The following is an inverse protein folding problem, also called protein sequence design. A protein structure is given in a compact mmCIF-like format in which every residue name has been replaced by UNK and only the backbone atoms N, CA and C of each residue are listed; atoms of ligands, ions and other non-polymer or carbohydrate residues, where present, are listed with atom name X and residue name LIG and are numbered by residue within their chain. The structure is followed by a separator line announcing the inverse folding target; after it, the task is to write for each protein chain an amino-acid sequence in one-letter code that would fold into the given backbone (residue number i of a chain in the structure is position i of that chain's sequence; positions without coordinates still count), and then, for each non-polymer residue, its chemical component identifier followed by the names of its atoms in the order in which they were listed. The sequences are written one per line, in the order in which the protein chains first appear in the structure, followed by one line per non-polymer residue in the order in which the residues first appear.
data_IF_785274959142
#
_entry.id   IF_785274959142
#
_cell.length_a   1.000
_cell.length_b   1.000
_cell.length_c   1.000
_cell.angle_alpha   90.00
_cell.angle_beta   90.00
_cell.angle_gamma   90.00
#
_symmetry.space_group_name_H-M   'P 1'
#
loop_
_entity.id
_entity.type
_entity.pdbx_description
1 polymer ?
#
# COMPACT_ATOMS: atom_id res chain seq x y z
N UNK A 1 -9.08 6.78 -12.89
CA UNK A 1 -8.80 7.38 -11.74
C UNK A 1 -7.32 7.16 -11.64
N UNK A 2 -6.64 7.94 -11.58
CA UNK A 2 -5.32 8.49 -11.57
C UNK A 2 -4.27 8.35 -9.96
N UNK A 3 -3.62 8.21 -9.62
CA UNK A 3 -2.38 7.58 -8.66
C UNK A 3 -2.73 9.27 -8.07
N UNK A 4 -2.60 10.25 -8.90
CA UNK A 4 -2.28 11.72 -8.62
C UNK A 4 -3.54 12.29 -8.06
N UNK A 5 -4.64 11.45 -8.55
CA UNK A 5 -6.34 11.66 -8.09
C UNK A 5 -6.56 10.96 -6.50
N UNK A 6 -6.13 10.21 -6.05
CA UNK A 6 -6.02 9.51 -5.34
C UNK A 6 -5.20 10.09 -4.22
N UNK A 7 -3.94 10.54 -4.49
CA UNK A 7 -3.10 10.97 -3.56
C UNK A 7 -2.88 12.23 -3.18
N UNK A 8 -3.65 13.19 -4.00
CA UNK A 8 -4.78 14.36 -3.38
C UNK A 8 -5.80 14.29 -2.78
N UNK A 9 -6.61 12.98 -2.62
CA UNK A 9 -7.69 13.33 -1.91
C UNK A 9 -7.08 12.40 -0.76
N UNK A 10 -6.19 11.93 -0.70
CA UNK A 10 -5.69 11.42 1.09
C UNK A 10 -4.77 12.62 1.62
N UNK A 11 -4.00 13.55 1.05
CA UNK A 11 -2.90 14.37 1.35
C UNK A 11 -3.57 15.80 2.31
N UNK A 12 -4.94 15.95 1.98
CA UNK A 12 -6.10 17.43 2.67
C UNK A 12 -4.57 17.90 4.30
N UNK A 13 -4.27 19.23 3.61
CA UNK A 13 -3.79 19.88 4.47
C UNK A 13 -3.18 19.64 5.56
N UNK A 14 -2.35 18.92 5.84
CA UNK A 14 -1.54 18.34 7.16
C UNK A 14 -0.32 18.39 6.27
N UNK A 15 0.53 18.46 4.91
CA UNK A 15 1.52 18.40 4.33
C UNK A 15 2.15 17.20 4.73
N UNK A 16 2.20 16.36 5.44
CA UNK A 16 2.63 15.08 5.56
C UNK A 16 1.61 13.33 5.34
N UNK A 17 2.43 12.79 4.49
CA UNK A 17 2.01 11.90 4.02
C UNK A 17 2.60 10.68 4.74
N UNK A 18 1.24 10.04 6.38
CA UNK A 18 1.73 8.95 6.90
C UNK A 18 1.44 7.63 6.59
N UNK A 19 1.42 6.57 7.14
CA UNK A 19 1.24 5.23 6.79
C UNK A 19 -0.38 4.90 6.56
N UNK A 20 -1.10 5.69 7.68
CA UNK A 20 -2.55 6.01 7.63
C UNK A 20 -3.53 5.94 5.96
N UNK A 21 -2.28 7.15 5.44
CA UNK A 21 -2.61 8.01 4.37
C UNK A 21 -1.80 6.98 3.09
N UNK A 22 -1.10 6.16 3.26
CA UNK A 22 -0.73 4.93 2.24
C UNK A 22 -1.76 4.17 2.20
N UNK A 23 -2.56 3.22 3.30
CA UNK A 23 -3.66 2.71 3.64
C UNK A 23 -4.72 3.27 2.98
N UNK A 24 -5.32 4.13 3.43
CA UNK A 24 -6.41 4.67 2.45
C UNK A 24 -6.19 5.11 1.20
N UNK A 25 -5.39 5.34 0.42
CA UNK A 25 -5.06 5.51 -0.98
C UNK A 25 -5.13 4.12 -1.46
N UNK A 26 -4.18 2.68 -1.27
CA UNK A 26 -4.67 1.50 -1.51
C UNK A 26 -6.12 1.21 -1.16
N UNK A 27 -6.72 1.48 -0.77
CA UNK A 27 -7.86 1.30 0.03
C UNK A 27 -8.89 1.83 -1.35
N UNK A 28 -8.60 2.92 -1.13
CA UNK A 28 -9.24 4.20 -2.57
C UNK A 28 -8.52 3.14 -4.29
N UNK A 29 -7.64 2.97 -4.37
CA UNK A 29 -7.41 2.47 -5.57
C UNK A 29 -7.62 1.05 -5.80
N UNK A 30 -7.79 0.10 -4.99
CA UNK A 30 -8.61 -0.97 -4.94
C UNK A 30 -10.28 -0.98 -5.02
N UNK A 31 -10.64 -0.20 -4.41
CA UNK A 31 -12.30 0.27 -4.80
C UNK A 31 -12.56 0.38 -6.22
N UNK A 32 -10.97 1.40 -6.53
CA UNK A 32 -11.60 2.12 -8.08
C UNK A 32 -11.05 1.25 -9.16
N UNK A 33 -10.05 0.30 -9.52
CA UNK A 33 -9.59 -0.67 -10.33
C UNK A 33 -9.65 -1.82 -10.16
N UNK A 34 -10.30 -2.37 -8.40
CA UNK A 34 -10.30 -3.38 -8.48
C UNK A 34 -8.54 -4.40 -7.84
N UNK A 35 -8.47 -4.93 -7.08
CA UNK A 35 -6.68 -5.52 -6.74
C UNK A 35 -5.68 -5.74 -7.61
N UNK A 36 -5.71 -6.38 -8.38
CA UNK A 36 -4.55 -6.73 -9.86
C UNK A 36 -4.09 -5.36 -10.64
N UNK A 37 -4.71 -4.55 -10.91
CA UNK A 37 -4.32 -3.58 -11.54
C UNK A 37 -3.89 -2.23 -10.07
N UNK A 38 -4.86 -2.59 -9.04
CA UNK A 38 -4.33 -1.43 -7.67
C UNK A 38 -2.71 -1.74 -7.31
N UNK A 39 -1.94 -2.94 -8.03
CA UNK A 39 -0.64 -3.47 -7.42
C UNK A 39 0.04 -2.33 -8.59
N UNK A 40 -0.10 -2.39 -9.99
CA UNK A 40 0.08 -1.35 -10.79
C UNK A 40 0.29 -0.13 -10.67
N UNK A 41 -1.00 0.50 -10.33
CA UNK A 41 -1.32 1.74 -10.47
C UNK A 41 -0.93 2.32 -9.16
N UNK A 42 -0.54 1.58 -7.90
CA UNK A 42 -0.13 2.19 -6.70
C UNK A 42 2.06 2.07 -7.03
N UNK A 43 2.03 1.15 -7.14
CA UNK A 43 3.94 0.41 -7.61
C UNK A 43 4.44 1.94 -8.44
N UNK A 44 3.67 1.81 -9.48
CA UNK A 44 4.06 3.51 -10.84
C UNK A 44 4.02 4.76 -9.57
N UNK A 45 3.10 4.69 -9.32
CA UNK A 45 2.90 6.48 -8.42
C UNK A 45 3.99 6.65 -7.40
N UNK A 46 4.51 5.42 -6.42
CA UNK A 46 5.42 5.47 -6.07
C UNK A 46 6.87 5.50 -6.10
N UNK A 47 6.59 4.97 -6.96
CA UNK A 47 8.32 4.86 -7.53
C UNK A 47 8.11 6.35 -8.43
N UNK A 48 7.20 6.68 -9.09
CA UNK A 48 7.47 8.52 -10.21
C UNK A 48 7.53 8.95 -8.66
N UNK A 49 6.95 9.33 -7.50
CA UNK A 49 7.15 10.17 -6.68
C UNK A 49 8.19 9.98 -5.87
N UNK A 50 8.99 8.93 -5.81
CA UNK A 50 10.79 8.64 -5.06
C UNK A 50 11.22 8.85 -5.81
N UNK A 51 11.17 9.07 -7.19
CA UNK A 51 12.01 9.48 -8.01
C UNK A 51 12.16 11.03 -7.85
N UNK A 52 10.82 11.76 -8.31
CA UNK A 52 10.43 13.01 -8.14
C UNK A 52 11.54 13.42 -6.85
N UNK A 53 11.21 13.11 -5.99
CA UNK A 53 11.91 13.35 -4.08
C UNK A 53 13.68 12.96 -3.98
N UNK A 54 14.21 12.61 -5.95
CA UNK A 54 15.58 12.23 -5.26
C UNK A 54 15.90 11.11 -4.33
N UNK A 55 14.66 9.95 -4.47
CA UNK A 55 15.20 9.05 -3.71
C UNK A 55 14.66 7.69 -3.72
N UNK A 56 14.78 7.26 -5.31
CA UNK A 56 14.29 6.11 -5.65
C UNK A 56 14.13 4.61 -5.36
N UNK A 57 15.66 4.69 -4.23
CA UNK A 57 15.56 3.05 -3.73
C UNK A 57 14.44 3.13 -2.45
N UNK A 58 13.40 3.89 -2.05
CA UNK A 58 12.18 4.32 -1.14
C UNK A 58 11.37 3.42 -1.93
N UNK A 59 11.42 2.65 -3.00
CA UNK A 59 10.30 1.75 -3.93
C UNK A 59 10.94 0.48 -3.30
N UNK A 60 9.77 -0.47 -3.05
CA UNK A 60 10.24 -1.87 -2.54
C UNK A 60 8.82 -2.85 -3.70
N UNK A 61 9.14 -3.34 -4.35
CA UNK A 61 7.99 -4.30 -4.92
C UNK A 61 7.43 -5.10 -4.19
N UNK A 62 8.02 -6.18 -3.34
CA UNK A 62 7.27 -6.90 -2.54
C UNK A 62 6.37 -6.50 -1.43
N UNK A 63 7.07 -5.38 -0.75
CA UNK A 63 6.26 -4.52 0.03
C UNK A 63 4.86 -3.98 -0.29
N UNK A 64 4.97 -3.66 -1.19
CA UNK A 64 3.95 -2.52 -2.10
C UNK A 64 2.66 -3.74 -2.32
N UNK A 65 3.13 -4.16 -3.30
CA UNK A 65 2.07 -5.67 -3.62
C UNK A 65 1.70 -6.18 -2.58
N UNK A 66 2.57 -7.04 -1.22
CA UNK A 66 1.64 -7.51 -0.23
C UNK A 66 0.60 -6.25 0.38
N UNK A 67 1.29 -5.24 0.75
CA UNK A 67 -0.11 -4.39 1.07
C UNK A 67 -1.48 -3.85 0.59
N UNK A 68 -1.03 -3.68 -0.80
CA UNK A 68 -2.20 -3.97 -1.72
C UNK A 68 -3.42 -5.43 -1.74
N UNK A 69 -2.11 -6.46 -1.73
CA UNK A 69 -3.07 -8.13 -1.39
C UNK A 69 -4.05 -8.12 -0.04
N UNK A 70 -2.66 -7.40 0.77
CA UNK A 70 -3.44 -7.64 2.00
C UNK A 70 -4.66 -6.68 2.70
N UNK A 71 -4.84 -5.76 2.38
CA UNK A 71 -5.78 -4.86 1.75
C UNK A 71 -6.94 -5.01 1.23
N UNK A 72 -6.82 -5.60 0.14
CA UNK A 72 -7.81 -6.34 -0.35
C UNK A 72 -8.58 -7.43 0.03
N UNK A 73 -7.72 -7.93 0.37
CA UNK A 73 -8.24 -9.55 1.45
C UNK A 73 -9.21 -9.11 2.70
N UNK A 74 -8.74 -8.13 3.11
CA UNK A 74 -9.99 -7.43 4.56
C UNK A 74 -10.58 -6.55 4.03
N UNK A 75 -11.40 -6.22 2.71
CA UNK A 75 -11.86 -5.50 1.87
C UNK A 75 -13.40 -6.00 2.30
N UNK A 76 -14.33 -5.70 2.35
CA UNK A 76 -15.76 -6.22 2.35
C UNK A 76 -17.40 -5.24 1.50
N UNK A 77 -17.68 -5.79 1.45
CA UNK A 77 -18.61 -4.85 0.99
C UNK A 77 -19.34 -4.31 1.64
N UNK A 78 -19.30 -4.41 3.15
CA UNK A 78 -19.97 -3.90 4.07
C UNK A 78 -19.34 -2.61 4.32
N UNK A 79 -18.12 -2.17 3.40
CA UNK A 79 -17.04 -0.95 3.94
C UNK A 79 -17.56 0.05 2.96
N UNK A 80 -18.84 0.88 3.82
CA UNK A 80 -19.35 1.84 3.06
C UNK A 80 -17.82 3.17 2.55
N UNK A 81 -17.10 3.65 3.92
CA UNK A 81 -16.11 4.17 4.18
C UNK A 81 -14.68 3.87 4.62
N UNK A 82 -13.41 4.33 3.93
CA UNK A 82 -12.36 3.50 5.15
C UNK A 82 -12.45 3.88 6.24
N UNK A 83 -13.29 4.55 6.70
CA UNK A 83 -13.13 4.73 8.37
C UNK A 83 -13.76 3.07 8.97
N UNK A 84 -14.68 3.31 7.98
CA UNK A 84 -15.51 1.68 8.73
C UNK A 84 -14.59 0.56 8.40
N UNK A 85 -13.62 0.33 7.58
CA UNK A 85 -12.56 -0.49 6.96
C UNK A 85 -11.93 -0.43 8.17
N UNK A 86 -11.22 0.25 8.66
CA UNK A 86 -10.46 0.58 9.67
C UNK A 86 -10.59 0.23 10.85
N UNK A 87 -11.96 0.57 11.34
CA UNK A 87 -12.70 0.07 12.55
C UNK A 87 -12.82 -1.27 12.53
N UNK A 88 -13.07 -1.97 11.36
CA UNK A 88 -13.22 -3.60 11.70
C UNK A 88 -11.52 -4.24 11.43
N UNK A 89 -10.84 -3.70 10.87
CA UNK A 89 -9.10 -4.25 10.81
C UNK A 89 -8.08 -3.02 11.56
N UNK A 90 -8.36 -2.69 12.73
CA UNK A 90 -7.17 -1.50 12.95
C UNK A 90 -5.82 -2.12 12.43
N UNK A 91 -5.47 -3.31 12.83
CA UNK A 91 -4.17 -3.97 12.31
C UNK A 91 -3.41 -3.32 11.43
N UNK A 92 -4.67 -3.03 10.30
CA UNK A 92 -3.87 -2.69 9.07
C UNK A 92 -3.10 -1.15 9.20
N UNK A 93 -3.31 -0.46 10.39
CA UNK A 93 -2.69 1.08 10.85
C UNK A 93 -1.32 0.62 11.49
N UNK A 94 -1.04 -0.93 11.32
CA UNK A 94 -0.03 -0.66 12.19
C UNK A 94 0.89 -1.19 10.96
N UNK A 95 2.37 -0.29 10.66
CA UNK A 95 3.60 -1.24 9.44
C UNK A 95 3.97 -2.34 9.69
N UNK A 96 3.90 -2.92 10.71
CA UNK A 96 4.59 -3.83 11.07
C UNK A 96 4.06 -5.08 10.69
N UNK A 97 2.39 -4.91 10.58
CA UNK A 97 1.78 -5.89 10.26
C UNK A 97 2.26 -6.84 9.07
N UNK A 98 3.25 -6.48 8.18
CA UNK A 98 3.44 -7.51 7.45
C UNK A 98 4.87 -8.40 8.02
N UNK A 99 5.63 -8.18 8.87
CA UNK A 99 6.01 -9.32 9.80
C UNK A 99 5.50 -10.25 10.55
N UNK A 100 3.94 -10.30 9.80
CA UNK A 100 3.19 -11.65 10.74
C UNK A 100 3.46 -12.20 9.69
N UNK A 101 3.72 -12.34 8.15
CA UNK A 101 3.51 -12.78 6.90
C UNK A 101 4.93 -13.08 6.11
N UNK A 102 5.85 -12.55 6.83
CA UNK A 102 6.89 -12.63 6.64
C UNK A 102 8.12 -12.42 7.11
N UNK A 103 9.13 -13.57 6.85
CA UNK A 103 10.42 -13.10 8.09
C UNK A 103 11.42 -11.97 7.69
N UNK A 104 11.72 -11.38 8.82
CA UNK A 104 12.44 -9.86 8.53
C UNK A 104 13.34 -9.93 7.43
N UNK A 105 14.17 -11.14 7.37
CA UNK A 105 15.32 -11.20 6.44
C UNK A 105 14.70 -11.69 4.77
N UNK A 106 13.50 -11.89 4.74
CA UNK A 106 12.69 -12.06 3.20
C UNK A 106 12.75 -10.82 2.71
N UNK A 107 12.24 -10.01 3.48
CA UNK A 107 11.77 -8.10 3.54
C UNK A 107 13.20 -7.77 3.22
N UNK A 108 14.65 -8.43 3.70
CA UNK A 108 15.47 -7.21 3.51
C UNK A 108 16.09 -7.59 2.86
N UNK A 109 15.96 -8.82 1.65
CA UNK A 109 16.81 -9.42 0.41
C UNK A 109 16.42 -8.07 -1.45
N UNK A 110 17.50 -8.50 -1.75
CA UNK A 110 17.41 -7.42 -2.82
C UNK A 110 16.06 -8.22 -3.90
N UNK A 111 15.95 -9.75 -3.52
CA UNK A 111 14.97 -10.15 -4.22
C UNK A 111 13.97 -9.58 -4.16
N UNK A 112 13.13 -9.19 -2.97
CA UNK A 112 12.35 -8.92 -2.33
C UNK A 112 12.05 -7.27 -3.22
N UNK A 113 13.04 -6.64 -2.81
CA UNK A 113 13.33 -5.41 -3.05
C UNK A 113 12.36 -5.02 -4.61
N UNK A 114 13.49 -5.84 -5.15
CA UNK A 114 13.13 -5.68 -7.02
C UNK A 114 12.31 -6.92 -7.68
N UNK A 115 11.86 -7.24 -6.91
CA UNK A 115 10.96 -8.23 -7.78
C UNK A 115 10.06 -9.06 -6.30
N UNK A 116 8.95 -9.89 -7.19
CA UNK A 116 7.89 -10.35 -6.17
C UNK A 116 8.31 -11.62 -5.09
N UNK A 117 8.16 -11.86 -3.86
CA UNK A 117 8.30 -12.89 -3.00
C UNK A 117 7.33 -13.22 -2.36
N UNK A 118 6.48 -14.36 -2.11
CA UNK A 118 5.39 -14.42 -1.83
C UNK A 118 6.06 -14.57 -0.01
N UNK A 119 4.43 -14.45 0.67
CA UNK A 119 4.88 -15.02 2.09
C UNK A 119 5.79 -16.30 2.88
N UNK A 120 6.40 -16.31 3.93
CA UNK A 120 6.96 -17.37 4.08
C UNK A 120 7.01 -17.38 5.69
N UNK A 121 5.73 -17.20 6.22
CA UNK A 121 5.14 -17.46 7.71
C UNK A 121 3.99 -17.62 7.67
#
# INVERSE_FOLDING_TARGET
MTFDELFAAVTGSSGRFAHRDHVHLTWLAIGAVGPQAAVDLVSEGIQRTARYAGQPRKYHVTMSRAWVELIAARMSQADATFDDFVARHPEVLDKRLLNTLYRPGTLATEAARTGWVPPDL
#
